data_IF_024116391421
#
_entry.id   IF_024116391421
#
_cell.length_a   1.000
_cell.length_b   1.000
_cell.length_c   1.000
_cell.angle_alpha   90.00
_cell.angle_beta   90.00
_cell.angle_gamma   90.00
#
_symmetry.space_group_name_H-M   'P 1'
#
loop_
_entity.id
_entity.type
_entity.pdbx_description
1 polymer ?
#
# COMPACT_ATOMS: atom_id res chain seq x y z
N UNK A 1 -5.87 -18.02 -1.30
CA UNK A 1 -5.20 -17.09 -1.56
C UNK A 1 -4.82 -16.17 -0.35
N UNK A 2 -3.57 -16.28 -0.07
CA UNK A 2 -3.21 -15.46 0.86
C UNK A 2 -2.33 -13.76 0.70
N UNK A 3 -2.79 -12.78 1.21
CA UNK A 3 -2.53 -11.97 0.34
C UNK A 3 -1.89 -10.96 2.09
N UNK A 4 -0.90 -10.18 2.37
CA UNK A 4 -0.15 -9.36 3.66
C UNK A 4 0.30 -8.12 2.55
N UNK A 5 -0.12 -6.79 3.23
CA UNK A 5 0.13 -5.66 2.96
C UNK A 5 0.43 -5.16 4.23
N UNK A 6 1.95 -4.94 4.31
CA UNK A 6 2.71 -3.98 5.52
C UNK A 6 2.51 -2.75 5.05
N UNK A 7 2.70 -1.72 5.93
CA UNK A 7 3.32 -0.17 5.48
C UNK A 7 4.11 -0.22 6.44
N UNK A 8 5.07 1.51 5.85
CA UNK A 8 6.52 2.02 6.22
C UNK A 8 5.85 3.24 5.66
N UNK A 9 5.97 4.09 6.96
CA UNK A 9 6.12 5.84 6.56
C UNK A 9 7.49 6.20 6.67
N UNK A 10 8.14 7.22 6.04
CA UNK A 10 9.03 7.61 6.04
C UNK A 10 9.35 9.26 5.93
N UNK A 11 8.99 9.99 6.85
CA UNK A 11 8.87 10.98 6.80
C UNK A 11 10.28 11.71 5.97
N UNK A 12 10.32 12.66 5.01
CA UNK A 12 11.65 13.76 4.51
C UNK A 12 11.54 14.89 5.73
N UNK A 13 13.43 14.42 5.86
CA UNK A 13 13.49 15.40 6.36
C UNK A 13 14.15 16.82 5.98
N UNK A 14 13.79 17.10 4.83
CA UNK A 14 14.39 17.70 4.03
C UNK A 14 13.49 18.80 3.04
N UNK A 15 12.19 18.09 3.19
CA UNK A 15 10.66 18.60 2.45
C UNK A 15 9.75 18.23 3.56
N UNK A 16 9.14 18.89 4.05
CA UNK A 16 8.13 18.84 5.25
C UNK A 16 6.82 18.80 5.05
N UNK A 17 6.77 19.26 3.40
CA UNK A 17 5.35 19.12 2.93
C UNK A 17 5.43 17.45 1.81
N UNK A 18 6.69 16.47 1.91
CA UNK A 18 6.50 15.39 1.25
C UNK A 18 6.90 14.19 2.35
N UNK A 19 5.64 13.35 2.16
CA UNK A 19 6.10 11.90 2.53
C UNK A 19 6.77 11.24 1.74
N UNK A 20 6.86 10.18 1.85
CA UNK A 20 7.20 8.76 1.34
C UNK A 20 6.29 7.34 2.16
N UNK A 21 5.27 6.91 1.65
CA UNK A 21 4.63 5.82 2.23
C UNK A 21 5.38 3.96 1.25
N UNK A 22 5.36 3.41 2.16
CA UNK A 22 6.19 2.25 1.41
C UNK A 22 4.79 0.90 1.54
N UNK A 23 4.46 0.16 0.73
CA UNK A 23 3.37 -1.00 0.51
C UNK A 23 4.16 -1.94 0.20
N UNK A 24 4.81 -2.82 1.29
CA UNK A 24 5.27 -4.11 0.54
C UNK A 24 4.27 -5.20 0.82
N UNK A 25 4.32 -5.91 -0.31
CA UNK A 25 2.64 -6.93 -0.71
C UNK A 25 3.27 -7.85 -0.95
N UNK A 26 2.99 -9.19 -0.40
CA UNK A 26 3.15 -10.37 -0.91
C UNK A 26 1.86 -11.10 -1.04
N UNK A 27 2.12 -11.71 -2.12
CA UNK A 27 0.95 -13.03 -2.26
C UNK A 27 1.17 -14.31 -2.54
N UNK A 28 0.61 -15.12 -2.07
CA UNK A 28 0.70 -16.51 -2.38
C UNK A 28 -0.38 -17.35 -3.07
N UNK A 29 -0.50 -17.31 -4.26
CA UNK A 29 -1.43 -18.45 -5.02
C UNK A 29 -1.19 -20.12 -4.95
N UNK A 30 -1.78 -20.64 -4.57
CA UNK A 30 -2.50 -22.34 -4.71
C UNK A 30 -0.68 -22.73 -4.51
N UNK A 31 0.02 -22.68 -3.35
CA UNK A 31 1.64 -22.65 -3.12
C UNK A 31 2.68 -23.05 -4.79
N UNK A 32 1.75 -22.12 -5.82
CA UNK A 32 2.44 -21.98 -7.00
C UNK A 32 3.31 -20.83 -7.23
N UNK A 33 2.50 -19.92 -6.91
CA UNK A 33 3.23 -18.74 -7.23
C UNK A 33 2.96 -17.76 -6.35
N UNK A 34 4.52 -17.31 -5.79
CA UNK A 34 4.57 -16.11 -5.11
C UNK A 34 4.85 -14.68 -5.83
N UNK A 35 4.23 -13.91 -5.22
CA UNK A 35 4.94 -12.24 -5.53
C UNK A 35 5.21 -11.69 -4.67
N UNK A 36 6.50 -10.70 -4.58
CA UNK A 36 6.83 -9.93 -3.25
C UNK A 36 6.55 -8.53 -4.13
N UNK A 37 6.18 -7.68 -3.76
CA UNK A 37 6.12 -6.57 -4.46
C UNK A 37 6.73 -5.34 -3.24
N UNK A 38 7.08 -4.18 -3.55
CA UNK A 38 7.46 -3.03 -2.99
C UNK A 38 7.30 -1.92 -3.91
N UNK A 39 6.45 -1.25 -2.90
CA UNK A 39 5.58 -0.06 -3.37
C UNK A 39 6.00 1.34 -3.28
N UNK A 40 6.52 2.25 -3.13
CA UNK A 40 7.01 3.59 -2.83
C UNK A 40 5.80 4.30 -3.55
N UNK A 41 5.01 5.43 -2.50
CA UNK A 41 4.19 6.47 -2.98
C UNK A 41 4.60 7.57 -2.68
N UNK A 42 4.64 8.77 -3.14
CA UNK A 42 5.23 10.13 -2.45
C UNK A 42 3.94 10.85 -2.76
N UNK A 43 3.58 11.22 -1.38
CA UNK A 43 2.19 11.77 -1.09
C UNK A 43 2.97 13.70 -0.84
N UNK A 44 2.35 14.78 -1.87
CA UNK A 44 2.37 15.92 -0.99
C UNK A 44 1.15 16.70 -0.28
N UNK A 45 1.92 17.40 0.64
CA UNK A 45 0.17 18.27 1.46
C UNK A 45 0.52 19.72 1.17
N UNK A 46 -0.22 20.18 1.01
CA UNK A 46 -0.41 21.52 1.43
C UNK A 46 0.47 22.38 2.68
N UNK A 47 -0.11 21.31 3.74
CA UNK A 47 0.32 21.65 4.76
C UNK A 47 1.44 20.90 5.26
N UNK A 48 1.90 21.49 6.27
CA UNK A 48 3.70 20.74 7.09
C UNK A 48 3.08 19.29 7.38
N UNK A 49 3.41 18.32 7.22
CA UNK A 49 3.75 17.05 7.73
C UNK A 49 4.48 16.71 9.15
N UNK A 50 3.36 16.72 10.36
CA UNK A 50 4.13 16.49 11.90
C UNK A 50 4.56 15.33 12.04
N UNK A 51 5.36 14.98 13.13
CA UNK A 51 5.74 13.98 13.42
C UNK A 51 4.70 12.47 14.00
N UNK A 52 3.43 13.49 14.09
CA UNK A 52 2.41 12.14 14.48
C UNK A 52 1.46 11.81 13.04
N UNK A 53 2.09 12.55 11.69
CA UNK A 53 1.27 11.79 10.66
C UNK A 53 1.08 10.33 10.61
N UNK A 54 1.79 9.76 11.01
CA UNK A 54 1.58 8.20 10.82
C UNK A 54 0.08 7.87 11.44
N UNK A 55 -0.24 8.22 12.80
CA UNK A 55 -1.31 8.39 13.26
C UNK A 55 -2.89 9.06 12.71
N UNK A 56 -2.47 10.14 11.86
CA UNK A 56 -3.54 10.52 11.08
C UNK A 56 -4.65 9.75 10.33
N UNK A 57 -5.48 10.24 10.15
CA UNK A 57 -6.70 9.71 9.13
C UNK A 57 -6.63 9.81 7.78
N UNK A 58 -5.76 10.41 7.29
CA UNK A 58 -5.59 10.62 5.95
C UNK A 58 -4.08 9.83 5.78
N UNK A 59 -2.61 9.33 6.91
CA UNK A 59 -2.08 8.57 6.36
C UNK A 59 -2.72 6.80 6.62
N UNK A 60 -3.79 7.40 7.53
CA UNK A 60 -3.86 5.48 7.90
C UNK A 60 -5.46 5.03 6.76
N UNK A 61 -5.96 6.33 6.43
CA UNK A 61 -7.22 5.77 5.45
C UNK A 61 -7.12 6.17 3.82
N UNK A 62 -6.63 7.29 3.82
CA UNK A 62 -7.05 8.07 2.21
C UNK A 62 -6.04 8.05 1.68
N UNK A 63 -4.42 7.89 2.00
CA UNK A 63 -3.38 7.49 1.59
C UNK A 63 -3.39 6.11 1.13
N UNK A 64 -3.70 5.23 1.89
CA UNK A 64 -3.83 3.44 1.15
C UNK A 64 -5.35 3.32 0.57
N UNK A 65 -6.20 4.05 0.39
CA UNK A 65 -7.01 3.75 -0.33
C UNK A 65 -6.84 4.37 -1.83
N UNK A 66 -6.20 5.56 -1.82
CA UNK A 66 -5.47 5.96 -2.93
C UNK A 66 -4.18 5.13 -3.24
N UNK A 67 -3.50 4.28 -2.53
CA UNK A 67 -2.17 3.84 -3.34
C UNK A 67 -2.95 2.50 -3.64
N UNK A 68 -4.06 2.14 -3.06
CA UNK A 68 -4.22 0.22 -3.51
C UNK A 68 -4.92 -0.10 -4.41
N UNK A 69 -5.37 0.62 -5.31
CA UNK A 69 -6.23 0.73 -6.22
C UNK A 69 -4.88 0.66 -7.17
N UNK A 70 -3.88 1.02 -7.29
CA UNK A 70 -2.64 1.62 -8.18
C UNK A 70 -1.79 -0.64 -8.15
N UNK A 71 -1.71 -0.78 -6.85
CA UNK A 71 -0.91 -2.25 -6.62
C UNK A 71 -1.74 -3.26 -6.74
N UNK A 72 -2.97 -2.95 -6.44
CA UNK A 72 -3.99 -3.91 -7.40
C UNK A 72 -3.57 -4.12 -8.29
N UNK A 73 -4.20 -3.15 -9.36
CA UNK A 73 -4.22 -3.37 -10.94
C UNK A 73 -3.10 -3.57 -11.18
N UNK A 74 -2.10 -3.26 -10.58
CA UNK A 74 -0.56 -3.40 -11.36
C UNK A 74 -0.46 -5.33 -11.00
N UNK A 75 -0.36 -5.82 -9.51
CA UNK A 75 -0.50 -7.17 -9.52
C UNK A 75 -1.45 -7.92 -10.61
N UNK A 76 -2.37 -7.73 -11.29
CA UNK A 76 -3.31 -8.27 -11.93
C UNK A 76 -3.16 -8.37 -13.23
N UNK A 77 -2.32 -7.40 -13.66
CA UNK A 77 -2.12 -6.85 -15.17
C UNK A 77 -0.64 -8.24 -14.94
N UNK A 78 -0.04 -7.81 -13.76
CA UNK A 78 1.48 -9.15 -13.66
C UNK A 78 1.04 -10.34 -14.23
N UNK A 79 -0.05 -10.91 -12.96
CA UNK A 79 -0.67 -12.20 -13.08
C UNK A 79 -0.79 -12.46 -14.54
N UNK A 80 -1.84 -11.77 -15.16
CA UNK A 80 -2.55 -11.48 -16.47
C UNK A 80 -1.82 -12.10 -17.74
N UNK A 81 -0.46 -11.34 -17.72
CA UNK A 81 0.32 -11.45 -18.65
C UNK A 81 1.47 -13.03 -18.08
N UNK A 82 1.06 -13.46 -17.01
CA UNK A 82 1.85 -14.65 -16.99
C UNK A 82 1.01 -16.10 -17.31
N UNK A 83 -0.10 -15.68 -17.48
CA UNK A 83 -1.19 -16.60 -18.15
C UNK A 83 -1.89 -17.01 -17.14
N UNK A 84 -2.48 -16.24 -15.87
CA UNK A 84 -3.79 -16.08 -14.45
C UNK A 84 -4.01 -15.55 -15.26
N UNK A 85 -5.03 -15.62 -15.70
CA UNK A 85 -6.56 -14.59 -16.29
C UNK A 85 -7.76 -14.58 -15.06
N UNK A 86 -7.84 -15.60 -13.98
CA UNK A 86 -8.92 -15.54 -13.07
C UNK A 86 -8.66 -15.60 -11.39
N UNK A 87 -7.92 -14.12 -11.42
CA UNK A 87 -7.20 -13.91 -10.58
C UNK A 87 -7.82 -12.58 -10.27
N UNK A 88 -8.77 -12.23 -8.95
CA UNK A 88 -9.32 -10.89 -8.68
C UNK A 88 -8.56 -10.77 -7.47
N UNK A 89 -7.59 -9.60 -6.95
CA UNK A 89 -6.64 -9.46 -5.87
C UNK A 89 -8.36 -8.90 -5.39
N UNK A 90 -8.86 -8.72 -3.95
CA UNK A 90 -9.74 -8.05 -3.02
C UNK A 90 -10.07 -6.69 -2.87
N UNK A 91 -10.90 -6.49 -3.26
CA UNK A 91 -11.32 -5.09 -2.44
C UNK A 91 -10.61 -4.71 -1.15
N UNK A 92 -10.44 -3.31 -0.49
CA UNK A 92 -10.12 -3.34 1.01
C UNK A 92 -10.60 -2.04 1.21
N UNK A 93 -11.40 -2.01 2.38
CA UNK A 93 -12.17 -0.81 2.32
C UNK A 93 -11.59 -0.16 3.70
N UNK A 94 -10.44 0.43 2.97
CA UNK A 94 -9.92 1.81 4.01
C UNK A 94 -10.83 2.53 5.57
N UNK A 95 -11.56 2.58 4.65
CA UNK A 95 -12.30 3.67 5.78
C UNK A 95 -12.85 2.46 6.90
N UNK A 96 -13.29 1.30 6.83
CA UNK A 96 -13.52 0.29 7.49
C UNK A 96 -12.43 -0.43 8.35
N UNK A 97 -11.80 -0.46 7.48
CA UNK A 97 -10.23 -0.99 8.61
C UNK A 97 -9.05 -0.25 7.65
N UNK A 98 -8.19 1.20 9.24
CA UNK A 98 -8.20 1.45 8.78
C UNK A 98 -6.28 1.53 9.19
N UNK A 99 -5.51 1.42 7.99
CA UNK A 99 -4.35 0.80 7.64
C UNK A 99 -3.32 1.04 9.70
N UNK A 100 -2.85 -0.42 9.66
CA UNK A 100 -1.93 0.61 10.60
C UNK A 100 -0.23 0.17 10.47
N UNK A 101 0.36 1.35 10.86
CA UNK A 101 2.29 1.51 10.07
C UNK A 101 2.66 0.72 11.42
N UNK A 102 3.68 -0.03 10.81
CA UNK A 102 4.47 -0.93 12.14
C UNK A 102 4.08 -1.83 12.93
N UNK A 103 3.32 -2.33 12.54
CA UNK A 103 2.65 -3.35 13.28
C UNK A 103 4.06 -4.40 13.13
N UNK A 104 4.75 -4.29 14.54
CA UNK A 104 5.56 -5.36 14.81
C UNK A 104 5.19 -6.56 14.95
#
# INVERSE_FOLDING_TARGET
>A
MHINIGSTIYGHSTNKNMVRISYPVSLLIKDNVSISIDYDFYFTSSEEITEGFDSSEVARKDAPALAYPYIKSYIEGVLTMSGYKDFEIPFINFEEDPFEFNKK
#
